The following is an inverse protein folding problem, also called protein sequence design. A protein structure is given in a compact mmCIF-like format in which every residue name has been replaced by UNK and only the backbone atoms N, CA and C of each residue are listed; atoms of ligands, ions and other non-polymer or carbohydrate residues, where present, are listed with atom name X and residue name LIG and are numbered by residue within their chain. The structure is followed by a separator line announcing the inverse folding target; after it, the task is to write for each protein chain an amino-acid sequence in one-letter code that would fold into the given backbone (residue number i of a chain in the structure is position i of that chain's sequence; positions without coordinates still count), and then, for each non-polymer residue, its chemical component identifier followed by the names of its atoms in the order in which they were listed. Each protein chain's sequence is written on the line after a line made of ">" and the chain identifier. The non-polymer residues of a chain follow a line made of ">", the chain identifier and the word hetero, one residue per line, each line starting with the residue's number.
data_IF_289939526116
#
_entry.id   IF_289939526116
#
_cell.length_a   1.000
_cell.length_b   1.000
_cell.length_c   1.000
_cell.angle_alpha   90.00
_cell.angle_beta   90.00
_cell.angle_gamma   90.00
#
_symmetry.space_group_name_H-M   'P 1'
#
loop_
_entity.id
_entity.type
_entity.pdbx_description
1 polymer ?
#
# COMPACT_ATOMS: atom_id res chain seq x y z
N UNK A 1 5.14 -6.14 -6.23
CA UNK A 1 6.04 -6.32 -7.21
C UNK A 1 6.71 -5.06 -7.83
N UNK A 2 7.85 -4.29 -7.40
CA UNK A 2 7.94 -2.71 -7.82
C UNK A 2 7.96 -2.91 -9.09
N UNK A 3 7.64 -1.41 -9.73
CA UNK A 3 7.71 -1.16 -11.38
C UNK A 3 9.16 -1.28 -11.58
N UNK A 4 9.26 -2.01 -13.01
CA UNK A 4 10.84 -2.15 -13.33
C UNK A 4 11.96 -0.55 -13.29
N UNK A 5 11.52 0.13 -13.35
CA UNK A 5 11.89 1.23 -13.21
C UNK A 5 12.69 1.78 -12.00
N UNK A 6 11.38 1.82 -11.00
CA UNK A 6 11.60 1.99 -9.76
C UNK A 6 12.74 1.04 -8.84
N UNK A 7 12.82 0.22 -9.71
CA UNK A 7 13.77 -1.08 -9.53
C UNK A 7 15.15 -0.92 -9.30
N UNK A 8 15.28 -0.38 -10.60
CA UNK A 8 16.34 0.54 -11.18
C UNK A 8 16.84 1.47 -10.68
N UNK A 9 16.25 2.74 -10.27
CA UNK A 9 16.72 3.57 -9.90
C UNK A 9 16.29 4.29 -8.32
N UNK A 10 15.60 3.89 -7.76
CA UNK A 10 15.71 3.96 -6.25
C UNK A 10 15.62 2.87 -5.06
N UNK A 11 16.82 3.27 -4.44
CA UNK A 11 17.42 2.44 -3.19
C UNK A 11 16.50 1.53 -2.53
N UNK A 12 16.79 0.16 -2.23
CA UNK A 12 15.87 -0.68 -1.39
C UNK A 12 16.35 -0.55 0.11
N UNK A 13 15.28 0.03 1.16
CA UNK A 13 15.44 0.61 2.53
C UNK A 13 14.76 -0.62 3.02
N UNK A 14 14.14 -0.86 2.63
CA UNK A 14 12.38 -1.84 3.77
C UNK A 14 12.69 -3.18 2.83
N UNK A 15 11.80 -4.05 3.60
CA UNK A 15 11.35 -5.25 3.44
C UNK A 15 10.43 -5.25 3.74
N UNK A 16 8.81 -6.80 3.97
CA UNK A 16 7.91 -6.55 4.44
C UNK A 16 7.82 -5.49 5.61
N UNK A 17 8.38 -6.39 6.53
CA UNK A 17 8.35 -6.35 8.16
C UNK A 17 10.01 -5.87 8.97
N UNK A 18 10.72 -5.60 8.03
CA UNK A 18 11.99 -5.05 8.63
C UNK A 18 12.48 -3.68 7.53
N UNK A 19 13.15 -2.71 8.34
CA UNK A 19 13.78 -1.51 7.67
C UNK A 19 15.04 -1.76 8.19
N UNK A 20 16.05 -0.98 7.36
CA UNK A 20 17.43 -0.54 7.59
C UNK A 20 17.35 1.25 8.11
N UNK A 21 17.17 1.43 8.74
CA UNK A 21 16.85 2.84 9.58
C UNK A 21 18.45 3.29 9.15
N UNK A 22 19.39 2.96 9.58
CA UNK A 22 20.48 4.25 9.27
C UNK A 22 20.39 4.38 7.66
N UNK A 23 19.78 3.40 7.34
CA UNK A 23 19.96 3.55 5.43
C UNK A 23 18.62 4.76 4.82
N UNK A 24 17.77 4.76 5.37
CA UNK A 24 16.74 5.84 5.48
C UNK A 24 16.99 7.13 5.90
N UNK A 25 17.47 7.12 6.85
CA UNK A 25 18.09 8.16 7.66
C UNK A 25 19.67 8.93 6.83
N UNK A 26 20.07 8.28 5.71
CA UNK A 26 21.04 8.83 4.90
C UNK A 26 20.57 9.27 3.47
N UNK A 27 19.31 8.72 3.78
CA UNK A 27 18.80 9.37 2.32
C UNK A 27 18.10 10.76 2.90
N UNK A 28 18.04 11.37 4.17
CA UNK A 28 17.27 12.76 4.61
C UNK A 28 16.04 12.70 4.47
N UNK A 29 14.99 11.87 4.47
CA UNK A 29 13.65 12.09 4.17
C UNK A 29 13.22 13.03 4.81
N UNK A 30 12.22 14.00 4.12
CA UNK A 30 11.43 14.81 4.72
C UNK A 30 10.06 14.11 5.39
N UNK A 31 9.41 13.00 4.95
CA UNK A 31 8.52 11.89 5.25
C UNK A 31 8.87 10.42 4.94
N UNK A 32 8.30 9.67 5.85
CA UNK A 32 8.64 8.52 5.94
C UNK A 32 6.79 7.76 5.58
N UNK A 33 6.58 6.56 4.50
CA UNK A 33 5.48 6.16 4.51
C UNK A 33 5.46 4.85 4.69
N UNK A 34 4.63 5.05 5.96
CA UNK A 34 4.56 3.21 6.56
C UNK A 34 3.24 2.39 6.49
N UNK A 35 2.92 1.22 6.39
CA UNK A 35 1.53 0.51 6.40
C UNK A 35 1.27 -0.62 7.81
N UNK A 36 0.60 -0.73 8.26
CA UNK A 36 -0.12 -1.21 8.91
C UNK A 36 0.80 -1.12 10.67
N UNK A 37 0.14 -2.00 11.37
CA UNK A 37 0.60 -2.14 12.87
C UNK A 37 2.14 -3.02 12.48
N UNK A 38 2.09 -3.90 11.22
CA UNK A 38 3.35 -4.71 11.57
C UNK A 38 4.24 -4.26 11.09
N UNK A 39 4.23 -2.84 11.03
CA UNK A 39 5.71 -1.83 10.68
C UNK A 39 5.38 -0.84 12.05
N UNK A 40 4.85 -1.01 13.23
CA UNK A 40 4.58 0.20 14.24
C UNK A 40 5.81 0.09 14.74
N UNK A 41 7.31 -0.78 15.10
CA UNK A 41 8.09 -0.46 15.80
C UNK A 41 9.20 0.17 14.81
N UNK A 42 9.24 0.14 13.57
CA UNK A 42 9.55 0.87 12.49
C UNK A 42 9.34 2.58 12.25
N UNK A 43 8.09 2.57 12.55
CA UNK A 43 7.41 3.82 12.56
C UNK A 43 7.82 4.62 14.21
N UNK A 44 7.97 3.68 15.05
CA UNK A 44 8.05 4.27 16.48
C UNK A 44 9.76 4.63 16.09
N UNK A 45 11.14 3.75 15.73
CA UNK A 45 12.09 4.11 15.70
C UNK A 45 12.46 5.19 14.84
N UNK A 46 11.90 6.03 14.05
CA UNK A 46 11.98 6.93 12.82
C UNK A 46 11.62 8.14 13.85
N UNK A 47 9.93 7.91 13.95
CA UNK A 47 9.77 8.95 15.43
C UNK A 47 10.43 9.70 16.32
N UNK A 48 11.10 8.67 17.28
CA UNK A 48 12.44 8.93 18.16
C UNK A 48 13.34 9.53 18.02
N UNK A 49 13.60 9.08 16.37
CA UNK A 49 15.09 9.91 15.75
C UNK A 49 14.22 11.73 14.96
N UNK A 50 13.33 11.83 15.29
CA UNK A 50 12.45 12.94 14.55
C UNK A 50 12.22 13.26 13.26
N UNK A 51 11.78 11.63 12.61
CA UNK A 51 11.51 11.71 11.31
C UNK A 51 9.90 11.76 11.39
N UNK A 52 9.12 12.67 10.52
CA UNK A 52 7.79 12.49 9.97
C UNK A 52 7.82 11.37 9.88
N UNK A 53 6.49 10.82 10.17
CA UNK A 53 6.08 9.24 9.99
C UNK A 53 4.59 9.49 9.58
N UNK A 54 4.12 8.97 8.48
CA UNK A 54 2.12 9.23 7.93
C UNK A 54 2.26 7.27 8.38
N UNK A 55 1.80 6.75 8.89
CA UNK A 55 1.10 5.28 8.78
C UNK A 55 -0.13 4.64 8.00
N UNK A 56 -0.38 4.42 7.19
CA UNK A 56 -1.40 4.09 6.23
C UNK A 56 -2.13 2.68 6.96
N UNK A 57 -3.10 2.57 6.95
CA UNK A 57 -3.54 1.02 7.88
C UNK A 57 -4.76 1.18 7.46
N UNK A 58 -5.40 1.28 6.27
CA UNK A 58 -6.98 1.07 5.18
C UNK A 58 -6.85 -1.03 5.37
N UNK A 59 -8.22 -1.10 5.61
CA UNK A 59 -9.10 -2.40 6.03
C UNK A 59 -9.83 -2.43 4.80
N UNK A 60 -10.33 -1.44 4.41
CA UNK A 60 -11.80 -1.42 3.00
C UNK A 60 -10.87 -1.09 2.02
N UNK A 61 -11.90 -1.34 1.19
CA UNK A 61 -11.22 -0.76 -0.35
C UNK A 61 -11.28 0.43 -0.56
N UNK A 62 -12.56 0.93 0.16
CA UNK A 62 -13.17 2.80 0.27
C UNK A 62 -12.03 3.38 1.03
N UNK A 63 -11.06 2.56 1.96
CA UNK A 63 -10.00 3.35 2.48
C UNK A 63 -8.70 3.19 1.88
N UNK A 64 -8.65 2.21 0.97
CA UNK A 64 -7.51 2.33 0.09
C UNK A 64 -7.48 3.20 -1.16
N UNK A 65 -8.64 3.64 -1.45
CA UNK A 65 -9.14 4.81 -2.51
C UNK A 65 -9.08 6.41 -1.91
N UNK A 66 -8.98 6.69 -0.54
CA UNK A 66 -8.51 7.64 0.27
C UNK A 66 -7.18 7.59 -0.12
N UNK A 67 -6.66 6.11 0.81
CA UNK A 67 -5.18 6.38 0.50
C UNK A 67 -4.68 7.19 -0.54
N UNK A 68 -4.90 6.56 -1.56
CA UNK A 68 -4.66 6.85 -3.16
C UNK A 68 -4.48 8.43 -3.16
N UNK A 69 -5.60 8.57 -2.99
CA UNK A 69 -6.04 10.64 -2.69
C UNK A 69 -5.31 11.25 -1.66
N UNK A 70 -4.88 10.60 -0.86
CA UNK A 70 -4.23 11.43 0.24
C UNK A 70 -2.56 11.39 -0.21
N UNK A 71 -2.55 10.36 -0.79
CA UNK A 71 -0.62 10.01 -1.93
C UNK A 71 -0.45 10.80 -2.68
N UNK A 72 -1.15 11.20 -2.89
CA UNK A 72 -1.40 12.28 -4.52
C UNK A 72 -1.09 13.49 -3.87
N UNK A 73 -2.03 13.82 -2.86
CA UNK A 73 -2.06 15.17 -2.04
C UNK A 73 -0.39 15.67 -1.61
N UNK A 74 0.23 14.63 -1.08
CA UNK A 74 1.24 14.76 -0.68
C UNK A 74 2.53 14.45 -1.52
N UNK A 75 2.32 13.97 -2.57
CA UNK A 75 3.43 13.64 -3.97
C UNK A 75 3.54 14.56 -4.85
N UNK A 76 2.21 14.81 -5.08
CA UNK A 76 1.85 15.41 -6.84
C UNK A 76 0.42 15.69 -6.15
N UNK A 77 0.42 17.10 -5.99
CA UNK A 77 -1.24 17.85 -6.58
C UNK A 77 -1.94 17.38 -7.39
N UNK A 78 -1.47 16.81 -8.75
CA UNK A 78 -2.16 16.70 -9.99
C UNK A 78 -3.36 15.94 -9.84
N UNK A 79 -4.45 16.07 -10.99
CA UNK A 79 -5.16 15.10 -10.85
C UNK A 79 -5.21 13.78 -11.07
N UNK A 80 -4.26 13.22 -11.27
CA UNK A 80 -3.25 11.77 -11.50
C UNK A 80 -4.27 10.97 -9.99
N UNK A 81 -3.93 11.30 -9.30
CA UNK A 81 -4.77 10.39 -7.54
C UNK A 81 -6.41 10.15 -8.18
N UNK A 82 -6.71 11.25 -8.71
CA UNK A 82 -8.43 11.21 -8.85
C UNK A 82 -8.43 10.46 -10.05
N UNK A 83 -7.87 10.42 -11.38
CA UNK A 83 -8.14 9.57 -12.48
C UNK A 83 -7.68 7.98 -12.66
N UNK A 84 -7.10 7.75 -11.78
CA UNK A 84 -6.49 6.14 -10.68
C UNK A 84 -7.76 6.01 -9.82
N UNK A 85 -8.11 7.04 -9.79
CA UNK A 85 -9.05 6.29 -8.66
C UNK A 85 -10.60 5.91 -9.08
N UNK A 86 -10.66 7.03 -10.04
CA UNK A 86 -11.91 7.15 -11.38
C UNK A 86 -11.90 5.12 -11.97
N UNK A 87 -10.48 4.94 -12.07
CA UNK A 87 -10.28 3.75 -12.85
C UNK A 87 -10.54 3.21 -12.48
N UNK A 88 -9.92 2.78 -11.24
CA UNK A 88 -10.13 1.90 -9.95
C UNK A 88 -11.65 1.27 -9.71
N UNK A 89 -11.96 2.43 -9.44
CA UNK A 89 -13.92 2.52 -9.40
C UNK A 89 -14.35 1.94 -10.33
N UNK A 90 -14.51 2.10 -11.49
CA UNK A 90 -14.60 1.67 -13.04
C UNK A 90 -14.71 0.23 -12.81
N UNK A 91 -13.35 -0.84 -12.66
CA UNK A 91 -12.62 -1.74 -12.71
C UNK A 91 -13.45 -3.02 -11.72
N UNK A 92 -13.69 -2.22 -10.40
CA UNK A 92 -14.78 -2.90 -9.28
C UNK A 92 -15.98 -2.51 -9.74
N UNK A 93 -16.81 -1.70 -10.05
CA UNK A 93 -17.83 -1.78 -10.24
C UNK A 93 -18.35 -2.96 -11.94
N UNK A 94 -17.35 -3.02 -12.86
CA UNK A 94 -17.40 -3.88 -13.49
C UNK A 94 -17.45 -5.62 -13.16
N UNK A 95 -16.27 -5.87 -12.03
CA UNK A 95 -16.52 -6.82 -11.67
C UNK A 95 -17.31 -7.13 -10.57
N UNK A 96 -17.98 -5.91 -10.09
CA UNK A 96 -19.24 -6.57 -9.06
C UNK A 96 -20.81 -7.40 -10.18
N UNK A 97 -20.51 -6.33 -11.12
CA UNK A 97 -21.91 -6.29 -11.93
C UNK A 97 -21.58 -7.73 -12.83
N UNK A 98 -20.35 -8.62 -12.89
CA UNK A 98 -20.03 -9.59 -13.52
C UNK A 98 -20.23 -10.81 -12.69
N UNK A 99 -20.23 -10.43 -11.56
CA UNK A 99 -20.51 -11.51 -9.96
C UNK A 99 -21.71 -11.31 -10.02
N UNK A 100 -22.66 -9.95 -9.89
CA UNK A 100 -24.49 -10.77 -9.72
C UNK A 100 -24.96 -11.25 -11.26
N UNK A 101 -24.33 -11.77 -11.95
CA UNK A 101 -24.78 -12.48 -13.36
C UNK A 101 -24.17 -14.11 -13.23
N UNK A 102 -23.48 -14.36 -12.45
CA UNK A 102 -23.09 -15.58 -11.80
C UNK A 102 -24.11 -16.19 -11.84
N UNK A 103 -24.60 -17.68 -12.44
CA UNK A 103 -25.37 -18.61 -11.94
C UNK A 103 -25.15 -19.35 -10.60
N UNK A 104 -24.20 -19.38 -10.46
CA UNK A 104 -24.02 -20.05 -9.07
C UNK A 104 -22.88 -19.42 -8.60
N UNK A 105 -22.39 -18.60 -6.71
CA UNK A 105 -21.17 -18.23 -6.58
C UNK A 105 -20.57 -18.96 -5.98
N UNK A 106 -19.24 -19.23 -6.53
CA UNK A 106 -18.17 -20.60 -6.60
C UNK A 106 -17.91 -20.00 -4.81
N UNK A 107 -17.20 -21.26 -4.05
CA UNK A 107 -16.66 -21.63 -2.91
C UNK A 107 -15.41 -20.93 -3.27
N UNK A 108 -14.47 -20.11 -2.90
CA UNK A 108 -13.23 -19.62 -3.36
C UNK A 108 -12.22 -20.04 -2.07
N UNK A 109 -10.83 -20.77 -2.22
CA UNK A 109 -9.84 -19.91 -1.00
C UNK A 109 -9.26 -19.42 -1.97
N UNK A 110 -8.72 -18.24 -0.82
CA UNK A 110 -7.21 -17.33 -1.27
C UNK A 110 -6.22 -17.74 -0.65
N UNK A 111 -5.43 -18.12 -1.31
CA UNK A 111 -3.86 -18.54 -0.65
C UNK A 111 -3.32 -17.00 -1.09
N UNK A 112 -2.79 -16.05 0.21
CA UNK A 112 -1.78 -14.91 -0.01
C UNK A 112 -0.24 -15.50 0.01
N UNK A 113 0.33 -16.78 1.10
CA UNK A 113 1.29 -17.58 0.95
C UNK A 113 1.44 -18.64 1.09
N UNK A 114 2.16 -19.52 0.96
CA UNK A 114 1.88 -21.38 1.08
C UNK A 114 2.65 -21.75 1.78
N UNK A 115 3.70 -21.31 2.31
CA UNK A 115 4.81 -21.58 3.83
C UNK A 115 5.34 -20.49 4.43
N UNK A 116 4.84 -20.10 5.65
CA UNK A 116 3.21 -20.50 5.98
C UNK A 116 1.86 -20.35 5.57
N UNK A 117 1.39 -20.84 5.24
CA UNK A 117 0.23 -21.24 4.74
C UNK A 117 -0.71 -19.87 5.53
N UNK A 118 -0.71 -18.79 4.33
CA UNK A 118 -1.37 -17.55 5.07
C UNK A 118 -2.82 -17.08 3.92
N UNK A 119 -3.88 -17.50 4.48
CA UNK A 119 -4.94 -16.69 3.51
C UNK A 119 -5.58 -15.41 4.16
N UNK A 120 -5.52 -14.74 2.95
CA UNK A 120 -6.69 -13.24 3.47
C UNK A 120 -7.96 -13.77 3.49
N UNK A 121 -8.42 -13.05 4.81
CA UNK A 121 -9.77 -12.82 5.49
C UNK A 121 -10.39 -12.23 4.66
#
# INVERSE_FOLDING_TARGET
>A
MRPPQARREKPRVSAFTSAKIGKILSLQPDLVLTFSDLQADIATDLIRRGIEVHAFNQRTVTGILEMIRMLGAIVDPSERAEELVATLKTRLAKARRRSEYLPKRPRVFFEQWDDPLISAI
#
